data_IF_905356551193
#
_entry.id   IF_905356551193
#
_cell.length_a   1.000
_cell.length_b   1.000
_cell.length_c   1.000
_cell.angle_alpha   90.00
_cell.angle_beta   90.00
_cell.angle_gamma   90.00
#
_symmetry.space_group_name_H-M   'P 1'
#
loop_
_entity.id
_entity.type
_entity.pdbx_description
1 polymer ?
#
# COMPACT_ATOMS: atom_id res chain seq x y z
N UNK A 1 -0.09 7.46 9.63
CA UNK A 1 0.56 8.70 8.97
C UNK A 1 -0.63 9.03 7.63
N UNK A 2 -1.19 10.09 7.46
CA UNK A 2 -2.39 10.08 6.52
C UNK A 2 -2.08 10.13 4.94
N UNK A 3 -1.59 9.04 4.46
CA UNK A 3 -1.17 9.27 2.96
C UNK A 3 -2.23 10.04 1.89
N UNK A 4 -1.75 10.36 1.08
CA UNK A 4 -2.58 10.31 -0.19
C UNK A 4 -2.27 10.18 -1.55
N UNK A 5 -2.70 9.78 -2.76
CA UNK A 5 -2.42 9.96 -3.63
C UNK A 5 -3.13 10.61 -5.22
N UNK A 6 -3.10 11.94 -5.04
CA UNK A 6 -3.19 12.84 -6.07
C UNK A 6 -3.20 12.12 -7.53
N UNK A 7 -4.21 12.45 -8.45
CA UNK A 7 -3.99 12.06 -9.66
C UNK A 7 -4.10 13.15 -10.41
N UNK A 8 -3.88 14.30 -10.92
CA UNK A 8 -4.23 15.41 -11.78
C UNK A 8 -4.09 14.81 -13.42
N UNK A 9 -5.08 14.19 -14.02
CA UNK A 9 -4.89 14.10 -15.44
C UNK A 9 -5.49 15.54 -15.93
N UNK A 10 -4.55 15.86 -16.36
CA UNK A 10 -4.80 17.64 -17.38
C UNK A 10 -4.78 17.17 -19.01
N UNK A 11 -5.80 17.71 -20.08
CA UNK A 11 -5.90 17.49 -20.52
C UNK A 11 -5.93 19.06 -21.48
N UNK A 12 -5.15 19.30 -22.85
CA UNK A 12 -5.30 21.03 -23.38
C UNK A 12 -5.05 20.39 -25.05
N UNK A 13 -5.62 20.92 -25.97
CA UNK A 13 -5.68 20.93 -27.52
C UNK A 13 -4.85 21.80 -27.94
N UNK A 14 -3.25 21.36 -28.42
CA UNK A 14 -2.43 22.11 -29.48
C UNK A 14 -2.18 21.30 -30.59
N UNK A 15 -2.30 22.31 -31.80
CA UNK A 15 -2.70 21.33 -33.29
C UNK A 15 -1.41 21.15 -34.03
N UNK A 16 -0.59 20.32 -34.16
CA UNK A 16 0.36 19.91 -34.74
C UNK A 16 0.95 18.00 -34.67
N UNK A 17 0.46 17.68 -35.81
CA UNK A 17 1.10 16.78 -36.25
C UNK A 17 2.03 16.22 -36.19
N UNK A 18 2.06 14.47 -36.74
CA UNK A 18 3.02 13.47 -36.44
C UNK A 18 3.06 12.13 -35.97
N UNK A 19 2.69 11.28 -35.93
CA UNK A 19 3.34 10.20 -36.12
C UNK A 19 2.87 8.92 -34.40
N UNK A 20 2.86 8.09 -34.76
CA UNK A 20 2.25 7.05 -34.08
C UNK A 20 3.71 6.18 -33.23
N UNK A 21 3.90 5.01 -32.60
CA UNK A 21 2.56 4.61 -32.18
C UNK A 21 3.15 3.37 -31.04
N UNK A 22 1.50 3.28 -29.95
CA UNK A 22 1.24 2.12 -28.85
C UNK A 22 2.11 2.08 -27.74
N UNK A 23 1.99 1.62 -26.55
CA UNK A 23 1.92 0.47 -25.71
C UNK A 23 1.69 1.31 -24.13
N UNK A 24 1.04 0.62 -23.16
CA UNK A 24 1.00 -1.15 -22.08
C UNK A 24 1.77 -1.79 -21.37
N UNK A 25 1.47 -2.63 -20.09
CA UNK A 25 0.20 -2.41 -19.99
C UNK A 25 -0.02 -2.90 -18.12
N UNK A 26 -0.66 -3.28 -17.72
CA UNK A 26 -0.71 -3.77 -15.65
C UNK A 26 -0.87 -2.46 -14.58
N UNK A 27 -1.64 -2.65 -13.54
CA UNK A 27 -1.32 -2.24 -12.14
C UNK A 27 -1.23 -3.18 -11.27
N UNK A 28 0.10 -3.37 -10.65
CA UNK A 28 -0.08 -4.85 -9.59
C UNK A 28 0.96 -4.07 -8.56
N UNK A 29 0.94 -4.52 -7.02
CA UNK A 29 1.99 -4.40 -6.01
C UNK A 29 2.55 -4.89 -5.84
N UNK A 30 4.15 -5.20 -6.63
CA UNK A 30 5.31 -5.78 -6.42
C UNK A 30 5.96 -5.93 -5.71
N UNK A 31 6.35 -6.82 -4.29
CA UNK A 31 7.39 -6.59 -3.25
C UNK A 31 8.96 -6.70 -3.71
N UNK A 32 9.17 -6.05 -3.71
CA UNK A 32 11.26 -6.06 -3.71
C UNK A 32 11.63 -4.16 -3.60
N UNK A 33 12.13 -4.51 -2.16
CA UNK A 33 12.76 -3.47 -1.35
C UNK A 33 14.42 -3.41 -1.50
N UNK A 34 15.10 -2.26 -2.78
CA UNK A 34 16.24 -2.29 -2.17
C UNK A 34 16.94 -1.52 -1.01
N UNK A 35 17.92 -1.82 -0.60
CA UNK A 35 18.77 -1.08 0.56
C UNK A 35 19.79 0.41 -0.21
N UNK A 36 19.33 1.45 0.76
CA UNK A 36 20.26 2.96 0.76
C UNK A 36 21.27 2.46 2.01
N UNK A 37 22.25 3.35 2.04
CA UNK A 37 23.18 3.28 2.96
C UNK A 37 23.05 4.25 4.28
N UNK A 38 23.62 3.98 5.69
CA UNK A 38 23.44 4.83 6.62
C UNK A 38 24.93 5.82 6.86
N UNK A 39 24.31 6.70 7.67
CA UNK A 39 25.22 7.57 8.28
C UNK A 39 23.99 8.51 8.90
N UNK A 40 24.61 7.61 10.60
CA UNK A 40 25.13 8.12 11.32
C UNK A 40 25.57 9.80 12.07
N UNK A 41 25.27 9.84 13.17
CA UNK A 41 25.64 10.20 14.86
C UNK A 41 25.22 11.73 14.50
N UNK A 42 24.37 12.28 15.63
CA UNK A 42 24.67 13.37 16.45
C UNK A 42 24.14 13.04 17.40
N UNK A 43 24.67 13.42 19.18
CA UNK A 43 24.14 13.23 20.26
C UNK A 43 23.25 14.25 20.76
N UNK A 44 21.94 13.83 21.86
CA UNK A 44 21.66 14.72 22.31
C UNK A 44 22.45 15.29 23.58
N UNK A 45 21.60 16.85 24.33
CA UNK A 45 22.68 17.33 25.18
C UNK A 45 22.15 17.38 26.63
N UNK A 46 22.66 17.35 27.66
CA UNK A 46 22.46 17.13 29.05
C UNK A 46 21.88 18.44 29.25
N UNK A 47 20.83 17.97 30.91
CA UNK A 47 20.63 19.41 31.14
C UNK A 47 19.71 18.13 32.49
N UNK A 48 20.37 18.63 33.57
CA UNK A 48 19.63 18.16 34.70
C UNK A 48 18.55 19.27 34.73
N UNK A 49 17.48 18.34 35.97
CA UNK A 49 17.10 19.15 37.01
C UNK A 49 16.42 18.01 38.19
N UNK A 50 16.58 17.96 39.37
CA UNK A 50 16.49 17.39 40.65
C UNK A 50 15.34 17.82 40.86
N UNK A 51 14.21 16.71 41.38
CA UNK A 51 13.48 16.89 42.76
C UNK A 51 13.07 15.64 43.45
N UNK A 52 12.92 15.67 44.59
CA UNK A 52 13.33 14.39 45.38
C UNK A 52 11.53 14.51 46.21
N UNK A 53 11.80 13.43 46.74
CA UNK A 53 10.44 12.80 47.71
C UNK A 53 9.49 11.76 46.89
N UNK A 54 8.86 10.78 47.34
CA UNK A 54 9.20 10.23 48.78
C UNK A 54 9.17 9.02 49.06
N UNK A 55 9.81 8.13 49.62
CA UNK A 55 9.63 6.58 49.87
C UNK A 55 8.76 5.97 50.47
N UNK A 56 8.13 5.44 49.76
CA UNK A 56 6.83 4.74 50.15
C UNK A 56 7.18 3.05 50.41
N UNK A 57 7.33 2.81 51.64
CA UNK A 57 7.98 1.72 52.19
C UNK A 57 7.25 0.15 51.66
N UNK A 58 7.91 -0.19 50.84
CA UNK A 58 7.31 -1.87 50.61
C UNK A 58 8.48 -2.23 51.51
N UNK A 59 7.88 -3.21 51.97
CA UNK A 59 8.61 -4.32 52.50
C UNK A 59 9.73 -5.29 50.90
N UNK A 60 10.74 -5.94 51.27
CA UNK A 60 10.73 -6.73 49.92
C UNK A 60 10.45 -7.77 50.35
N UNK A 61 9.87 -8.65 49.20
CA UNK A 61 9.35 -9.73 49.64
C UNK A 61 10.70 -10.68 49.54
N UNK A 62 10.73 -11.64 50.57
CA UNK A 62 11.68 -12.54 50.67
C UNK A 62 12.23 -13.64 49.53
N UNK A 63 13.17 -13.84 49.36
CA UNK A 63 12.96 -14.82 48.07
C UNK A 63 12.43 -16.06 47.95
N UNK A 64 12.71 -16.42 49.26
CA UNK A 64 11.34 -17.76 49.48
C UNK A 64 9.99 -17.70 49.13
N UNK A 65 9.57 -16.36 49.42
CA UNK A 65 7.99 -16.45 49.50
C UNK A 65 7.88 -15.72 47.79
N UNK A 66 8.66 -15.00 47.10
CA UNK A 66 8.57 -15.23 45.88
C UNK A 66 8.71 -16.66 45.06
N UNK A 67 9.84 -17.37 45.41
CA UNK A 67 9.82 -18.58 44.52
C UNK A 67 8.86 -19.76 45.03
N UNK A 68 8.52 -19.88 46.36
CA UNK A 68 7.03 -20.76 46.69
C UNK A 68 5.79 -19.46 45.75
N UNK A 69 6.01 -18.74 45.62
CA UNK A 69 5.16 -18.33 44.50
C UNK A 69 4.92 -18.78 43.14
N UNK A 70 6.11 -18.98 42.61
CA UNK A 70 6.46 -19.21 41.43
C UNK A 70 6.10 -20.74 41.15
N UNK A 71 6.94 -21.67 42.64
CA UNK A 71 5.76 -22.87 42.83
C UNK A 71 4.89 -23.25 42.76
N UNK A 72 3.91 -22.25 42.96
CA UNK A 72 2.41 -22.41 43.30
C UNK A 72 1.65 -21.92 41.96
N UNK A 73 2.08 -21.36 41.18
CA UNK A 73 2.00 -20.69 39.95
C UNK A 73 2.44 -21.58 38.94
N UNK A 74 3.34 -22.10 38.87
CA UNK A 74 3.61 -23.34 38.44
C UNK A 74 2.93 -24.93 38.56
N UNK A 75 2.18 -25.00 39.59
CA UNK A 75 2.11 -26.11 40.28
C UNK A 75 0.32 -25.63 39.89
N UNK A 76 -0.09 -24.77 39.59
CA UNK A 76 -1.74 -24.63 39.05
C UNK A 76 -1.85 -24.00 37.67
N UNK A 77 -1.11 -24.50 36.39
CA UNK A 77 -1.03 -23.79 35.67
C UNK A 77 -1.67 -25.35 34.70
N UNK A 78 -2.88 -25.34 34.31
CA UNK A 78 -3.39 -27.12 33.87
C UNK A 78 -2.18 -27.39 33.11
N UNK A 79 -1.78 -28.81 33.20
CA UNK A 79 -1.00 -29.37 32.14
C UNK A 79 -1.59 -29.05 30.47
N UNK A 80 -1.05 -28.12 29.55
CA UNK A 80 -1.58 -28.69 28.54
C UNK A 80 -0.80 -29.61 28.05
N UNK A 81 -1.09 -30.83 27.47
CA UNK A 81 -0.34 -32.37 26.87
C UNK A 81 0.16 -31.39 25.73
N UNK A 82 1.15 -31.75 26.06
CA UNK A 82 2.99 -30.98 24.73
C UNK A 82 2.44 -31.64 23.48
N UNK A 83 1.43 -30.61 22.80
CA UNK A 83 0.91 -30.87 21.94
C UNK A 83 2.03 -30.65 20.61
N UNK A 84 2.47 -31.44 19.69
CA UNK A 84 3.88 -30.92 18.59
C UNK A 84 3.23 -29.91 17.85
N UNK A 85 4.37 -29.82 17.44
CA UNK A 85 4.27 -28.15 16.86
C UNK A 85 3.74 -28.45 15.42
N UNK A 86 4.11 -29.52 15.16
CA UNK A 86 3.20 -29.85 13.52
C UNK A 86 1.51 -29.76 13.46
N UNK A 87 1.18 -29.74 15.16
CA UNK A 87 -0.16 -30.17 14.88
C UNK A 87 -0.55 -28.40 15.23
N UNK A 88 -0.32 -27.92 16.39
CA UNK A 88 0.04 -26.12 16.17
C UNK A 88 -0.09 -25.61 14.99
N UNK A 89 0.77 -25.92 14.29
CA UNK A 89 1.19 -25.11 12.82
C UNK A 89 -0.17 -25.75 12.31
N UNK A 90 -0.74 -26.82 12.17
CA UNK A 90 -2.00 -26.81 11.59
C UNK A 90 -2.95 -26.33 11.95
N UNK A 91 -3.14 -26.13 13.12
CA UNK A 91 -4.83 -25.46 14.32
C UNK A 91 -4.03 -24.02 13.41
N UNK A 92 -3.04 -23.93 13.57
CA UNK A 92 -2.97 -22.02 13.30
C UNK A 92 -2.74 -21.62 12.00
N UNK A 93 -2.76 -22.82 11.02
CA UNK A 93 -2.90 -22.37 9.13
C UNK A 93 -4.41 -22.29 9.48
N UNK A 94 -5.17 -22.77 9.69
CA UNK A 94 -6.64 -22.67 9.87
C UNK A 94 -7.50 -21.55 10.45
N UNK A 95 -7.09 -20.75 11.29
CA UNK A 95 -7.44 -19.42 11.89
C UNK A 95 -7.32 -18.10 10.54
N UNK A 96 -7.94 -17.07 11.08
CA UNK A 96 -7.21 -16.17 10.24
C UNK A 96 -6.16 -15.55 10.59
N UNK A 97 -5.50 -14.88 9.72
CA UNK A 97 -3.96 -14.62 9.93
C UNK A 97 -3.31 -13.57 11.54
N UNK A 98 -4.45 -12.51 11.04
CA UNK A 98 -4.53 -11.46 11.85
C UNK A 98 -4.65 -11.74 13.46
N UNK A 99 -5.38 -12.77 13.82
CA UNK A 99 -5.93 -13.79 15.16
C UNK A 99 -4.66 -14.39 15.54
N UNK A 100 -4.17 -15.09 14.71
CA UNK A 100 -2.51 -16.03 14.77
C UNK A 100 -1.65 -14.71 14.95
N UNK A 101 -1.04 -13.74 14.75
CA UNK A 101 -0.38 -12.06 15.14
C UNK A 101 -1.02 -11.70 16.51
N UNK A 102 -2.24 -11.27 16.77
CA UNK A 102 -2.75 -10.71 17.69
C UNK A 102 -2.93 -11.67 18.90
N UNK A 103 -3.35 -12.74 18.98
CA UNK A 103 -3.87 -13.67 20.03
C UNK A 103 -3.11 -14.43 20.34
N UNK A 104 -2.58 -15.50 18.87
CA UNK A 104 -2.42 -16.90 19.22
C UNK A 104 -0.59 -17.11 19.58
N UNK A 105 -0.25 -15.58 18.73
CA UNK A 105 1.00 -15.48 18.89
C UNK A 105 1.43 -15.39 20.63
N UNK A 106 0.23 -14.99 21.76
CA UNK A 106 0.44 -14.40 23.04
C UNK A 106 0.00 -15.75 24.29
N UNK A 107 -0.24 -16.80 23.10
CA UNK A 107 -0.61 -17.81 24.52
C UNK A 107 0.90 -18.40 25.30
N UNK A 108 1.52 -18.78 24.37
CA UNK A 108 2.67 -19.24 24.84
C UNK A 108 4.11 -19.41 24.04
N UNK A 109 5.28 -19.85 24.62
CA UNK A 109 6.40 -19.52 24.02
C UNK A 109 6.37 -20.53 22.35
N UNK A 110 5.77 -21.10 22.49
CA UNK A 110 5.66 -22.59 21.41
C UNK A 110 5.27 -22.16 20.28
N UNK A 111 4.02 -21.57 20.49
CA UNK A 111 3.12 -20.82 19.44
C UNK A 111 3.42 -19.87 18.87
N UNK A 112 4.44 -18.78 19.98
CA UNK A 112 5.14 -17.94 19.37
C UNK A 112 6.34 -18.37 18.58
N UNK A 113 7.21 -19.52 18.77
CA UNK A 113 7.61 -20.24 17.76
C UNK A 113 7.32 -20.23 16.32
N UNK A 114 5.98 -21.04 16.12
CA UNK A 114 5.27 -21.10 14.76
C UNK A 114 5.25 -20.33 14.12
N UNK A 115 4.61 -18.94 14.92
CA UNK A 115 3.88 -17.88 14.04
C UNK A 115 4.81 -16.82 13.93
N UNK A 116 6.76 -17.06 14.74
CA UNK A 116 7.67 -16.28 14.10
C UNK A 116 7.95 -16.80 12.95
N UNK A 117 7.86 -18.12 12.46
CA UNK A 117 8.53 -19.15 11.75
C UNK A 117 8.16 -18.60 10.55
N UNK A 118 8.89 -18.39 9.06
CA UNK A 118 9.44 -18.61 8.07
C UNK A 118 8.60 -19.56 7.53
N UNK A 119 8.80 -20.38 7.89
CA UNK A 119 8.14 -21.87 7.34
C UNK A 119 6.56 -21.79 7.53
N UNK A 120 6.46 -21.58 8.69
CA UNK A 120 4.61 -21.19 8.95
C UNK A 120 4.08 -20.61 8.00
N UNK A 121 4.51 -18.91 7.64
CA UNK A 121 4.04 -18.07 6.68
C UNK A 121 4.34 -18.54 5.21
N UNK A 122 5.07 -19.31 5.01
CA UNK A 122 5.36 -20.40 3.34
C UNK A 122 4.35 -21.09 3.40
N UNK A 123 4.21 -21.97 4.35
CA UNK A 123 2.94 -22.96 3.81
C UNK A 123 1.50 -22.21 4.03
N UNK A 124 1.40 -21.23 4.78
CA UNK A 124 0.01 -20.52 5.14
C UNK A 124 -0.25 -19.92 3.74
N UNK A 125 0.91 -19.30 2.73
CA UNK A 125 0.78 -18.46 1.56
C UNK A 125 0.42 -19.42 0.51
N UNK A 126 0.98 -20.52 0.38
CA UNK A 126 0.76 -21.39 -0.36
C UNK A 126 -0.75 -22.28 -0.26
N UNK A 127 -1.19 -22.54 1.13
CA UNK A 127 -2.73 -23.15 1.62
C UNK A 127 -3.74 -22.29 1.02
N UNK A 128 -3.15 -21.26 0.95
CA UNK A 128 -4.11 -19.34 0.87
C UNK A 128 -4.32 -19.67 -0.74
N UNK A 129 -3.86 -19.96 -1.43
CA UNK A 129 -3.57 -19.97 -2.95
C UNK A 129 -2.93 -18.89 -3.75
N UNK A 130 -2.22 -18.20 -2.71
CA UNK A 130 -1.21 -17.32 -3.50
C UNK A 130 -0.45 -17.27 -4.25
N UNK A 131 -0.19 -16.90 -5.56
CA UNK A 131 0.78 -17.42 -6.36
C UNK A 131 1.72 -16.78 -6.42
N UNK A 132 3.29 -16.66 -6.31
CA UNK A 132 4.43 -15.86 -6.01
C UNK A 132 4.69 -15.29 -7.42
N UNK A 133 4.07 -14.72 -7.94
CA UNK A 133 4.18 -14.20 -9.19
C UNK A 133 4.52 -12.62 -9.20
N UNK A 134 4.68 -12.18 -8.13
CA UNK A 134 5.35 -10.29 -7.84
C UNK A 134 5.61 -10.33 -6.69
N UNK A 135 7.04 -11.22 -6.64
CA UNK A 135 7.79 -11.01 -5.46
C UNK A 135 9.47 -11.36 -6.27
N UNK A 136 9.73 -10.50 -7.18
CA UNK A 136 11.13 -10.37 -7.63
C UNK A 136 12.38 -11.50 -7.03
N UNK A 137 12.30 -11.67 -5.61
CA UNK A 137 13.24 -12.20 -4.74
C UNK A 137 12.35 -12.92 -3.66
N UNK A 138 13.53 -13.65 -2.96
CA UNK A 138 12.78 -14.31 -1.69
C UNK A 138 12.12 -13.27 -0.70
N UNK A 139 11.09 -13.60 -0.21
CA UNK A 139 10.87 -12.94 1.12
C UNK A 139 11.35 -12.17 2.15
N UNK A 140 12.37 -10.80 2.65
CA UNK A 140 13.13 -11.31 3.68
C UNK A 140 11.74 -11.34 4.87
N UNK A 141 11.01 -10.96 4.69
CA UNK A 141 9.73 -11.57 5.79
C UNK A 141 8.71 -11.96 5.25
N UNK A 142 8.15 -12.94 5.26
CA UNK A 142 7.35 -13.58 4.84
C UNK A 142 6.08 -13.42 5.43
N UNK A 143 5.65 -13.58 6.57
CA UNK A 143 4.64 -12.46 7.69
C UNK A 143 4.50 -10.86 6.78
N UNK A 144 4.93 -10.11 6.64
CA UNK A 144 4.83 -8.84 5.53
C UNK A 144 4.09 -8.95 4.58
N UNK A 145 5.02 -9.86 3.66
CA UNK A 145 4.58 -10.06 2.27
C UNK A 145 3.46 -10.79 1.92
N UNK A 146 2.98 -11.62 3.13
CA UNK A 146 1.09 -12.16 3.35
C UNK A 146 0.42 -10.88 3.46
N UNK A 147 0.44 -10.13 4.61
CA UNK A 147 0.00 -8.89 4.69
C UNK A 147 -0.33 -8.19 3.42
N UNK A 148 0.51 -7.76 2.82
CA UNK A 148 0.54 -7.18 1.56
C UNK A 148 -0.16 -7.75 0.36
N UNK A 149 0.08 -8.89 -0.18
CA UNK A 149 -0.90 -10.20 -0.70
C UNK A 149 -1.85 -10.13 -0.54
N UNK A 150 -2.37 -10.07 0.62
CA UNK A 150 -3.80 -10.42 1.42
C UNK A 150 -4.47 -9.06 1.44
N UNK A 151 -3.62 -7.80 1.02
CA UNK A 151 -4.93 -6.46 1.36
C UNK A 151 -4.53 -5.95 -0.54
N UNK A 152 -3.50 -6.40 -1.26
CA UNK A 152 -3.45 -5.97 -2.64
C UNK A 152 -4.67 -5.86 -3.73
N UNK A 153 -4.77 -4.64 -3.60
CA UNK A 153 -6.82 -4.24 -4.55
C UNK A 153 -6.19 -2.73 -5.36
N UNK A 154 -7.02 -2.40 -6.33
CA UNK A 154 -6.86 -1.17 -6.75
C UNK A 154 -7.79 -0.34 -5.41
N UNK A 155 -7.02 0.90 -4.62
CA UNK A 155 -7.51 1.70 -3.94
C UNK A 155 -7.98 2.58 -4.52
N UNK A 156 -8.03 2.99 -5.28
CA UNK A 156 -8.71 4.53 -6.62
C UNK A 156 -10.05 3.80 -6.62
N UNK A 157 -11.55 4.51 -6.50
CA UNK A 157 -12.73 4.35 -6.54
C UNK A 157 -13.18 4.99 -8.22
N UNK A 158 -13.95 3.92 -8.63
CA UNK A 158 -14.32 4.64 -10.39
C UNK A 158 -13.48 4.84 -11.05
N UNK A 159 -12.61 3.68 -11.61
CA UNK A 159 -11.45 4.32 -12.43
C UNK A 159 -11.38 4.36 -13.72
N UNK A 160 -12.61 3.28 -14.29
CA UNK A 160 -13.33 2.54 -15.54
C UNK A 160 -14.69 3.90 -15.87
N UNK A 161 -15.04 4.72 -14.96
CA UNK A 161 -16.13 5.81 -15.04
C UNK A 161 -17.10 5.51 -15.37
N UNK A 162 -17.40 3.95 -14.55
CA UNK A 162 -18.55 3.08 -14.73
C UNK A 162 -19.48 4.24 -14.03
N UNK A 163 -19.29 4.57 -12.92
CA UNK A 163 -20.52 5.13 -11.58
C UNK A 163 -20.19 6.64 -12.09
N UNK A 164 -20.67 7.16 -13.09
CA UNK A 164 -20.72 8.21 -13.65
C UNK A 164 -18.93 9.22 -12.68
N UNK A 165 -18.84 10.48 -12.49
CA UNK A 165 -17.97 10.66 -11.60
C UNK A 165 -17.43 10.58 -9.87
N UNK A 166 -18.50 9.82 -9.61
CA UNK A 166 -18.44 9.02 -8.44
C UNK A 166 -17.01 8.73 -7.79
N UNK A 167 -16.49 9.50 -6.61
CA UNK A 167 -14.79 9.13 -5.90
C UNK A 167 -14.35 10.28 -6.79
N UNK A 168 -14.28 11.48 -7.89
CA UNK A 168 -13.31 11.77 -7.88
C UNK A 168 -13.56 13.06 -7.61
N UNK A 169 -12.81 14.13 -7.63
CA UNK A 169 -13.09 15.47 -7.66
C UNK A 169 -12.29 15.65 -8.68
N UNK A 170 -13.41 16.96 -9.59
CA UNK A 170 -13.43 17.40 -10.62
C UNK A 170 -12.96 19.15 -10.14
N UNK A 171 -11.25 19.56 -10.33
CA UNK A 171 -10.48 20.57 -9.55
C UNK A 171 -10.60 21.53 -10.81
N UNK A 172 -10.77 21.35 -11.92
CA UNK A 172 -10.56 22.42 -13.66
C UNK A 172 -11.52 21.60 -14.09
N UNK A 173 -12.40 22.19 -14.93
CA UNK A 173 -13.34 22.07 -15.75
C UNK A 173 -13.63 22.70 -17.24
N UNK A 174 -12.82 22.67 -18.08
CA UNK A 174 -12.61 23.88 -19.16
C UNK A 174 -12.85 23.47 -20.35
N UNK A 175 -13.77 23.85 -21.43
CA UNK A 175 -14.31 24.06 -23.07
C UNK A 175 -15.84 23.71 -22.39
N UNK A 176 -16.15 22.37 -23.02
CA UNK A 176 -17.44 21.62 -22.96
C UNK A 176 -17.27 20.77 -21.78
N UNK A 177 -16.21 20.69 -20.53
CA UNK A 177 -15.90 20.13 -19.21
C UNK A 177 -15.39 18.39 -19.85
N UNK A 178 -15.47 18.05 -18.53
CA UNK A 178 -15.38 16.21 -18.32
C UNK A 178 -16.50 16.12 -18.74
N UNK A 179 -16.51 14.88 -19.48
CA UNK A 179 -17.49 14.18 -19.92
C UNK A 179 -17.17 12.42 -19.93
N UNK A 180 -17.85 11.56 -20.26
CA UNK A 180 -17.83 10.24 -20.44
C UNK A 180 -18.12 9.52 -21.56
N UNK A 181 -17.54 8.75 -22.18
CA UNK A 181 -17.95 8.14 -23.41
C UNK A 181 -17.41 6.77 -22.91
N UNK A 182 -18.02 5.93 -24.23
CA UNK A 182 -17.51 4.61 -24.52
C UNK A 182 -16.06 4.25 -24.95
N UNK A 183 -15.36 3.99 -24.72
CA UNK A 183 -13.66 3.93 -25.44
C UNK A 183 -14.27 3.14 -26.83
N UNK A 184 -13.34 4.07 -27.70
CA UNK A 184 -13.39 4.90 -29.15
C UNK A 184 -12.28 3.63 -29.75
N UNK A 185 -11.10 3.43 -29.77
CA UNK A 185 -10.35 2.17 -29.48
C UNK A 185 -10.34 1.03 -28.32
N UNK A 186 -10.88 -0.32 -28.54
CA UNK A 186 -10.57 -1.27 -27.37
C UNK A 186 -9.19 -1.13 -26.72
N UNK A 187 -9.71 -0.74 -25.40
CA UNK A 187 -8.70 -0.76 -24.15
C UNK A 187 -8.27 -2.27 -24.05
N UNK A 188 -7.05 -2.68 -23.97
CA UNK A 188 -6.65 -4.34 -24.22
C UNK A 188 -6.66 -5.18 -22.91
N UNK A 189 -7.29 -4.11 -21.81
CA UNK A 189 -7.95 -5.07 -20.62
C UNK A 189 -9.39 -4.42 -21.16
N UNK A 190 -10.32 -5.56 -21.26
CA UNK A 190 -11.11 -5.73 -22.09
C UNK A 190 -12.02 -5.41 -21.05
N UNK A 191 -12.02 -5.51 -19.42
CA UNK A 191 -13.29 -4.84 -19.35
C UNK A 191 -13.45 -2.82 -19.13
N UNK A 192 -12.40 -2.80 -19.81
CA UNK A 192 -13.08 -1.32 -19.91
C UNK A 192 -13.60 -0.92 -20.84
N UNK A 193 -14.88 -0.49 -20.63
CA UNK A 193 -15.79 -0.45 -21.95
C UNK A 193 -15.93 1.31 -21.98
N UNK A 194 -15.49 2.01 -20.82
CA UNK A 194 -15.86 3.56 -20.78
C UNK A 194 -14.50 4.38 -20.28
N UNK A 195 -13.97 5.38 -20.51
CA UNK A 195 -13.52 6.57 -20.36
C UNK A 195 -14.15 7.63 -19.72
N UNK A 196 -13.05 8.39 -19.11
CA UNK A 196 -13.12 10.23 -19.39
C UNK A 196 -12.31 10.72 -20.08
N UNK A 197 -13.49 11.75 -20.87
CA UNK A 197 -13.23 12.52 -22.04
C UNK A 197 -13.03 13.66 -21.32
N UNK A 198 -12.14 14.54 -21.98
CA UNK A 198 -12.06 16.10 -21.92
C UNK A 198 -12.13 16.79 -23.04
N UNK A 199 -12.33 17.87 -22.90
CA UNK A 199 -12.60 18.89 -24.01
C UNK A 199 -11.46 19.89 -24.32
N UNK A 200 -11.70 20.94 -25.06
CA UNK A 200 -10.36 21.96 -25.40
C UNK A 200 -9.98 22.67 -24.51
N UNK A 201 -10.78 23.10 -23.27
CA UNK A 201 -10.10 23.91 -22.11
C UNK A 201 -9.60 23.03 -21.26
N UNK A 202 -8.68 23.45 -20.48
CA UNK A 202 -8.04 22.73 -19.76
C UNK A 202 -9.11 21.84 -18.48
N UNK A 203 -8.99 20.84 -18.43
CA UNK A 203 -9.66 19.28 -17.47
C UNK A 203 -8.67 19.13 -16.62
N UNK A 204 -8.81 18.94 -15.67
CA UNK A 204 -8.64 18.05 -14.34
C UNK A 204 -9.77 17.45 -13.38
N UNK A 205 -8.96 16.44 -13.10
CA UNK A 205 -9.75 15.57 -11.86
C UNK A 205 -8.88 15.35 -10.92
N UNK A 206 -9.13 15.12 -9.51
CA UNK A 206 -8.04 14.50 -8.51
C UNK A 206 -8.82 13.19 -7.60
N UNK A 207 -8.14 12.60 -6.95
CA UNK A 207 -8.97 11.90 -5.68
C UNK A 207 -7.55 11.50 -4.53
N UNK A 208 -8.43 11.19 -3.54
CA UNK A 208 -7.72 11.56 -2.26
C UNK A 208 -7.44 10.21 -1.29
N UNK A 209 -6.59 9.33 -2.08
CA UNK A 209 -6.67 8.14 -1.38
C UNK A 209 -6.03 7.46 0.11
N UNK A 210 -6.74 7.21 1.00
CA UNK A 210 -6.57 7.92 2.62
C UNK A 210 -5.75 6.20 2.84
N UNK A 211 -4.68 6.06 2.75
CA UNK A 211 -4.14 4.74 2.91
C UNK A 211 -4.52 4.22 4.71
N UNK A 212 -4.61 4.53 5.91
CA UNK A 212 -4.67 4.68 7.06
C UNK A 212 -6.24 3.84 6.88
N UNK A 213 -7.17 4.40 6.40
CA UNK A 213 -8.73 4.30 6.32
C UNK A 213 -9.04 3.04 5.09
N UNK A 214 -8.31 3.05 4.13
CA UNK A 214 -7.70 1.24 3.41
C UNK A 214 -6.95 0.12 3.96
N UNK A 215 -6.69 0.46 5.52
CA UNK A 215 -5.92 -0.37 6.62
C UNK A 215 -4.66 -0.71 6.27
N UNK A 216 -3.51 0.14 5.86
CA UNK A 216 -2.45 0.28 6.30
C UNK A 216 -1.97 1.34 7.31
N UNK A 217 -1.55 1.07 8.52
CA UNK A 217 -1.68 1.47 9.73
C UNK A 217 -0.30 2.52 9.65
N UNK A 218 -0.13 3.74 10.54
CA UNK A 218 0.87 4.58 10.21
C UNK A 218 1.86 3.88 10.54
N UNK A 219 2.41 2.68 11.95
CA UNK A 219 3.00 2.37 11.59
C UNK A 219 3.94 1.61 11.09
N UNK A 220 2.79 0.59 10.45
CA UNK A 220 3.23 -0.27 8.76
C UNK A 220 4.21 0.66 7.78
N UNK A 221 3.24 1.61 7.49
CA UNK A 221 3.84 2.53 6.29
C UNK A 221 4.83 2.85 6.71
N UNK A 222 5.16 4.03 8.01
CA UNK A 222 6.93 4.11 8.57
C UNK A 222 8.18 3.22 8.61
N UNK A 223 7.74 2.19 8.98
CA UNK A 223 8.58 0.61 9.53
C UNK A 223 8.90 -0.01 7.81
N UNK A 224 7.88 -0.51 7.20
CA UNK A 224 7.68 -1.33 6.07
C UNK A 224 8.37 -0.88 4.69
N UNK A 225 7.66 0.34 4.85
CA UNK A 225 7.44 1.66 3.33
C UNK A 225 7.39 0.21 2.19
N UNK A 226 6.34 0.43 1.98
CA UNK A 226 5.74 -1.03 0.77
C UNK A 226 6.08 -0.15 -0.48
N UNK A 227 6.65 -0.54 -1.27
CA UNK A 227 5.84 0.01 -2.91
C UNK A 227 4.77 0.44 -2.62
N UNK A 228 4.49 1.52 -3.70
CA UNK A 228 3.62 2.09 -3.76
C UNK A 228 3.60 2.17 -5.09
N UNK A 229 2.66 1.23 -5.95
CA UNK A 229 2.51 1.03 -7.24
C UNK A 229 1.70 2.25 -7.99
N UNK A 230 1.20 3.14 -8.64
CA UNK A 230 0.05 3.63 -9.52
C UNK A 230 0.31 3.09 -10.98
N UNK A 231 -1.12 3.29 -11.58
CA UNK A 231 -0.89 2.94 -13.02
C UNK A 231 -2.50 3.91 -13.21
N UNK A 232 -1.81 4.95 -14.53
CA UNK A 232 -2.63 5.82 -15.18
C UNK A 232 -2.94 5.18 -16.36
N UNK A 233 -4.11 5.57 -17.35
CA UNK A 233 -4.35 5.40 -18.85
C UNK A 233 -4.95 6.16 -19.38
N UNK A 234 -3.96 6.70 -20.75
CA UNK A 234 -4.59 7.79 -21.57
C UNK A 234 -4.36 7.44 -22.89
N UNK A 235 -5.70 8.10 -23.98
CA UNK A 235 -5.84 8.06 -25.42
C UNK A 235 -5.71 9.45 -25.72
N UNK A 236 -4.97 9.76 -26.75
CA UNK A 236 -6.12 11.05 -27.73
C UNK A 236 -7.27 10.58 -28.40
N UNK A 237 -7.66 11.35 -28.70
CA UNK A 237 -8.71 11.44 -30.19
C UNK A 237 -8.01 11.67 -31.36
N UNK A 238 -7.92 10.81 -32.36
CA UNK A 238 -7.74 10.91 -33.98
C UNK A 238 -7.56 12.43 -34.70
N UNK A 239 -9.09 13.03 -34.05
CA UNK A 239 -9.65 14.53 -34.48
C UNK A 239 -9.05 15.45 -34.19
N UNK A 240 -8.54 15.52 -33.01
CA UNK A 240 -7.88 16.55 -31.91
C UNK A 240 -6.24 16.09 -31.63
N UNK A 241 -5.44 17.42 -31.60
CA UNK A 241 -4.34 17.23 -30.91
C UNK A 241 -5.07 17.63 -29.10
N UNK A 242 -4.14 16.71 -28.44
CA UNK A 242 -4.27 16.57 -27.17
C UNK A 242 -2.64 16.84 -26.26
N UNK A 243 -3.02 17.04 -24.82
CA UNK A 243 -1.92 17.14 -23.75
C UNK A 243 -2.01 16.18 -22.69
N UNK A 244 -1.00 15.11 -22.62
CA UNK A 244 -1.71 14.96 -21.09
C UNK A 244 -0.63 15.56 -19.76
N UNK A 245 -1.09 15.73 -18.93
CA UNK A 245 -0.20 15.76 -17.37
C UNK A 245 -0.53 14.26 -16.44
N UNK A 246 0.23 14.27 -15.58
CA UNK A 246 -0.09 13.30 -14.60
C UNK A 246 0.74 14.11 -13.44
N UNK A 247 -0.06 14.36 -12.25
CA UNK A 247 1.19 14.42 -10.97
C UNK A 247 0.57 13.90 -9.71
N UNK A 248 1.54 13.33 -9.31
CA UNK A 248 0.94 12.33 -7.89
C UNK A 248 1.88 12.19 -6.59
N UNK A 249 1.29 12.83 -5.67
CA UNK A 249 1.90 13.17 -4.68
C UNK A 249 1.92 12.27 -3.66
N UNK A 250 3.13 11.68 -2.57
CA UNK A 250 2.98 10.76 -1.87
C UNK A 250 2.89 12.34 -0.49
N UNK A 251 1.64 12.45 0.43
CA UNK A 251 1.95 13.38 1.47
C UNK A 251 1.68 12.69 3.13
N UNK A 252 1.94 12.89 3.62
CA UNK A 252 2.00 12.83 5.31
C UNK A 252 1.05 13.63 5.72
N UNK A 253 0.87 12.97 7.43
CA UNK A 253 -0.21 13.39 8.25
C UNK A 253 -0.19 15.17 8.46
N UNK A 254 0.39 15.46 7.85
CA UNK A 254 -0.09 17.21 7.50
C UNK A 254 -0.21 17.78 6.13
N UNK A 255 -0.55 17.11 5.36
CA UNK A 255 -0.77 16.94 3.81
C UNK A 255 0.45 17.64 2.82
N UNK A 256 1.51 17.81 3.34
CA UNK A 256 2.92 18.25 3.01
C UNK A 256 3.16 16.90 1.75
N UNK A 257 4.01 16.80 0.67
CA UNK A 257 4.46 15.98 -0.02
C UNK A 257 5.77 15.50 0.42
N UNK A 258 6.00 14.49 0.46
CA UNK A 258 7.42 13.93 1.29
C UNK A 258 7.86 13.00 -0.46
N UNK A 259 7.17 12.63 -1.28
CA UNK A 259 7.64 12.28 -2.31
C UNK A 259 6.41 12.59 -3.43
N UNK A 260 6.95 12.74 -4.78
CA UNK A 260 6.11 13.29 -6.17
C UNK A 260 6.71 12.74 -7.20
N UNK A 261 5.73 12.06 -8.13
CA UNK A 261 5.80 11.83 -9.51
C UNK A 261 4.69 12.74 -10.35
N UNK A 262 6.01 13.81 -11.38
CA UNK A 262 5.40 14.66 -12.16
C UNK A 262 5.95 14.25 -13.39
N UNK A 263 5.89 13.64 -14.57
CA UNK A 263 6.99 13.92 -15.93
C UNK A 263 6.37 14.91 -16.40
N UNK A 264 7.35 14.90 -17.86
CA UNK A 264 6.67 16.43 -18.51
C UNK A 264 5.58 15.84 -19.55
N UNK A 265 4.50 17.02 -20.11
CA UNK A 265 3.61 16.94 -20.51
C UNK A 265 3.73 16.06 -21.79
N UNK A 266 2.87 14.55 -22.01
CA UNK A 266 3.26 14.39 -23.23
C UNK A 266 2.30 14.61 -24.17
N UNK A 267 2.76 15.67 -25.49
CA UNK A 267 2.10 15.96 -26.41
C UNK A 267 1.76 14.83 -27.64
N UNK A 268 0.43 15.07 -27.87
CA UNK A 268 -0.40 14.09 -29.00
C UNK A 268 -0.77 15.08 -29.77
N UNK A 269 -0.31 15.02 -31.11
CA UNK A 269 -0.68 15.77 -32.51
C UNK A 269 -2.43 15.29 -33.12
N UNK A 270 -2.97 16.14 -33.91
CA UNK A 270 -3.74 15.95 -34.58
C UNK A 270 -3.71 14.53 -35.57
N UNK A 271 -4.31 13.35 -35.58
CA UNK A 271 -4.45 12.36 -37.16
C UNK A 271 -3.61 11.47 -36.44
N UNK A 272 -3.65 11.09 -34.76
CA UNK A 272 -3.00 10.42 -34.02
C UNK A 272 -3.35 8.68 -34.66
N UNK A 273 -2.67 7.51 -33.62
CA UNK A 273 -3.29 6.59 -33.35
C UNK A 273 -4.27 5.72 -32.75
N UNK A 274 -5.27 7.08 -32.17
CA UNK A 274 -5.72 7.34 -31.01
C UNK A 274 -5.34 5.88 -29.50
N UNK A 275 -3.88 5.62 -29.73
CA UNK A 275 -3.89 4.39 -28.47
C UNK A 275 -3.70 4.81 -26.87
N UNK A 276 -4.00 3.36 -25.97
CA UNK A 276 -3.42 3.79 -24.94
C UNK A 276 -2.60 3.75 -24.67
N UNK A 277 -1.46 4.72 -23.92
CA UNK A 277 -0.41 4.47 -23.17
C UNK A 277 -0.20 4.12 -22.04
N UNK A 278 0.49 3.97 -21.23
CA UNK A 278 -0.05 3.77 -19.76
C UNK A 278 1.28 4.44 -19.09
N UNK A 279 1.31 5.07 -17.83
CA UNK A 279 2.22 5.43 -16.84
C UNK A 279 2.04 4.69 -15.71
N UNK A 280 3.20 4.23 -15.22
CA UNK A 280 3.66 3.44 -13.81
C UNK A 280 4.72 3.80 -12.84
N UNK A 281 4.35 4.87 -12.23
CA UNK A 281 4.82 5.46 -11.53
C UNK A 281 4.94 4.48 -9.99
N UNK A 282 6.10 4.29 -9.21
CA UNK A 282 6.60 3.35 -7.91
C UNK A 282 7.43 3.96 -7.55
N UNK A 283 6.33 3.95 -6.08
CA UNK A 283 7.37 4.84 -4.97
C UNK A 283 7.51 4.75 -3.68
#
# INVERSE_FOLDING_TARGET
MWFTVDVNSVFFSESRSFDSPKSTYVADIDGTSGFFPRRRDCKPEVLLNSETRDCNTRRPETSQLAEQRRMAHSARMPFCPDLPLTIVEEILLNLPGQQVINVCRLVCNDWKSVVDSTAYWRKRFRREGFKPLSIPSVPRDWQTSYFLCKKRRNLLKNPNANENFTGWTIVQNGGHKWAIENVMEPHPDETVTKCFVTSYGRCIKSQLINLEKEGYSPLFMDEVQPNIVLSDWYAPRWDCGSVYEICVELLNRRKKAVKFFQPEPVTFPQWNDQHWEQVIPIF
#
